data_IF_963548110083
#
_entry.id   IF_963548110083
#
_cell.length_a   1.000
_cell.length_b   1.000
_cell.length_c   1.000
_cell.angle_alpha   90.00
_cell.angle_beta   90.00
_cell.angle_gamma   90.00
#
_symmetry.space_group_name_H-M   'P 1'
#
loop_
_entity.id
_entity.type
_entity.pdbx_description
1 polymer ?
#
# COMPACT_ATOMS: atom_id res chain seq x y z
N UNK A 1 -4.10 -15.71 7.91
CA UNK A 1 -4.75 -14.25 6.75
C UNK A 1 -5.47 -15.01 6.94
N UNK A 2 -6.91 -13.84 6.74
CA UNK A 2 -8.04 -14.15 6.68
C UNK A 2 -8.13 -14.30 5.22
N UNK A 3 -8.92 -15.22 4.92
CA UNK A 3 -9.46 -15.43 3.44
C UNK A 3 -10.38 -14.61 2.81
N UNK A 4 -10.85 -14.64 1.65
CA UNK A 4 -12.47 -14.03 1.24
C UNK A 4 -12.37 -14.69 -0.19
N UNK A 5 -13.94 -14.40 -0.25
CA UNK A 5 -14.28 -14.20 -1.54
C UNK A 5 -14.48 -13.53 -2.59
N UNK A 6 -14.60 -13.51 -4.12
CA UNK A 6 -14.57 -12.77 -5.37
C UNK A 6 -15.28 -11.52 -4.37
N UNK A 7 -16.36 -11.32 -4.06
CA UNK A 7 -17.34 -10.14 -3.71
C UNK A 7 -16.59 -9.52 -2.27
N UNK A 8 -15.84 -10.28 -1.69
CA UNK A 8 -15.01 -9.65 -0.50
C UNK A 8 -15.96 -9.97 0.68
N UNK A 9 -16.57 -11.06 1.20
CA UNK A 9 -16.56 -11.37 2.21
C UNK A 9 -16.04 -12.47 3.19
N UNK A 10 -15.13 -12.62 4.04
CA UNK A 10 -14.35 -13.21 4.67
C UNK A 10 -15.19 -14.54 4.95
N UNK A 11 -14.41 -16.01 4.02
CA UNK A 11 -14.84 -17.20 3.67
C UNK A 11 -14.32 -18.26 4.59
N UNK A 12 -13.10 -17.66 5.57
CA UNK A 12 -12.58 -18.41 6.31
C UNK A 12 -10.73 -18.05 6.30
N UNK A 13 -9.93 -18.70 7.40
CA UNK A 13 -8.38 -18.51 7.56
C UNK A 13 -7.67 -19.58 6.63
N UNK A 14 -6.16 -19.01 6.36
CA UNK A 14 -5.39 -20.09 5.35
C UNK A 14 -3.73 -19.32 6.25
N UNK A 15 -2.93 -20.52 6.18
CA UNK A 15 -2.13 -19.88 5.99
C UNK A 15 -1.11 -18.89 5.07
N UNK A 16 -0.17 -18.07 5.09
CA UNK A 16 0.34 -17.27 4.21
C UNK A 16 0.81 -17.93 3.15
N UNK A 17 1.22 -19.24 3.40
CA UNK A 17 2.10 -19.67 2.48
C UNK A 17 0.94 -20.81 1.42
N UNK A 18 -0.57 -20.86 1.87
CA UNK A 18 -1.47 -21.44 1.30
C UNK A 18 -1.86 -20.43 0.45
N UNK A 19 -2.30 -19.13 1.16
CA UNK A 19 -2.72 -18.04 0.04
C UNK A 19 -2.30 -18.06 -1.07
N UNK A 20 -0.73 -17.87 -1.04
CA UNK A 20 0.02 -17.76 -2.34
C UNK A 20 0.29 -18.44 -2.74
N UNK A 21 0.23 -19.24 -2.55
CA UNK A 21 0.49 -20.86 -3.18
C UNK A 21 -0.72 -21.54 -4.46
N UNK A 22 -1.95 -20.80 -3.16
CA UNK A 22 -3.66 -21.49 -4.32
C UNK A 22 -3.95 -20.07 -4.97
N UNK A 23 -3.53 -19.48 -4.71
CA UNK A 23 -4.00 -17.91 -5.63
C UNK A 23 -5.78 -17.47 -4.80
N UNK A 24 -5.53 -17.38 -3.46
CA UNK A 24 -6.68 -17.26 -2.25
C UNK A 24 -6.80 -15.95 -2.79
N UNK A 25 -8.18 -15.20 -2.61
CA UNK A 25 -8.64 -13.85 -2.78
C UNK A 25 -7.85 -13.67 -0.43
N UNK A 26 -7.32 -12.48 -0.52
CA UNK A 26 -7.16 -11.81 0.66
C UNK A 26 -7.13 -10.45 1.48
N UNK A 27 -7.47 -9.91 2.10
CA UNK A 27 -7.81 -8.31 2.15
C UNK A 27 -6.57 -7.87 2.34
N UNK A 28 -5.78 -6.31 2.09
CA UNK A 28 -5.17 -5.85 2.04
C UNK A 28 -5.21 -4.29 3.13
N UNK A 29 -4.64 -4.25 3.97
CA UNK A 29 -4.93 -2.18 4.38
C UNK A 29 -3.65 -1.90 4.41
N UNK A 30 -3.44 -0.19 3.16
CA UNK A 30 -2.24 0.16 3.35
C UNK A 30 -3.21 1.83 3.40
N UNK A 31 -1.63 2.33 3.71
CA UNK A 31 -1.78 3.87 4.21
C UNK A 31 -0.87 4.70 3.33
N UNK A 32 -1.00 5.77 2.69
CA UNK A 32 -0.98 6.81 1.80
C UNK A 32 -0.25 7.26 3.00
N UNK A 33 0.58 7.72 3.06
CA UNK A 33 1.66 8.62 3.96
C UNK A 33 1.89 9.96 3.48
N UNK A 34 1.40 11.17 3.58
CA UNK A 34 1.55 12.18 3.05
C UNK A 34 2.38 13.53 4.35
N UNK A 35 3.13 14.23 3.80
CA UNK A 35 3.10 15.45 4.57
C UNK A 35 2.06 16.30 5.18
N UNK A 36 1.99 17.32 5.99
CA UNK A 36 1.05 17.83 6.86
C UNK A 36 0.70 18.87 5.40
N UNK A 37 1.52 19.67 4.79
CA UNK A 37 1.27 20.43 3.92
C UNK A 37 0.27 19.95 2.50
N UNK A 38 0.48 18.79 2.48
CA UNK A 38 -0.13 17.65 1.61
C UNK A 38 1.08 17.42 0.07
N UNK A 39 2.06 18.02 0.42
CA UNK A 39 2.38 18.38 -1.18
C UNK A 39 3.74 16.95 -1.16
N UNK A 40 3.53 16.16 -0.23
CA UNK A 40 4.79 15.33 -0.17
C UNK A 40 4.22 14.07 0.03
N UNK A 41 4.61 12.98 -0.71
CA UNK A 41 4.50 11.37 -0.36
C UNK A 41 5.59 10.74 0.20
N UNK A 42 5.31 9.73 1.36
CA UNK A 42 6.62 8.67 1.69
C UNK A 42 6.43 7.75 1.04
N UNK A 43 7.47 7.33 -0.21
CA UNK A 43 8.05 6.63 -0.73
C UNK A 43 9.46 6.22 -0.06
N UNK A 44 9.26 4.58 -0.76
CA UNK A 44 10.32 3.40 0.22
C UNK A 44 10.48 2.12 -1.04
N UNK A 45 11.37 1.94 -0.67
CA UNK A 45 11.82 0.48 -1.04
C UNK A 45 12.07 -0.65 -1.00
N UNK A 46 11.23 -1.86 -0.72
CA UNK A 46 10.72 -2.70 -0.40
C UNK A 46 12.69 -3.36 -0.27
N UNK A 47 12.40 -4.34 0.61
CA UNK A 47 13.64 -5.41 0.22
C UNK A 47 13.78 -6.15 -0.43
N UNK A 48 15.05 -6.69 -0.76
CA UNK A 48 15.02 -7.88 -1.54
C UNK A 48 15.00 -9.34 -0.66
N UNK A 49 14.52 -9.33 0.22
CA UNK A 49 13.93 -10.24 0.89
C UNK A 49 12.21 -10.51 1.45
N UNK A 50 11.74 -9.77 0.64
CA UNK A 50 10.62 -10.03 0.97
C UNK A 50 10.17 -11.34 -0.21
N UNK A 51 8.99 -11.54 0.29
CA UNK A 51 8.69 -12.86 -0.46
C UNK A 51 7.49 -12.31 -1.57
N UNK A 52 7.11 -11.73 -1.77
CA UNK A 52 6.06 -10.63 -2.29
C UNK A 52 6.92 -9.36 -3.18
N UNK A 53 7.01 -9.40 -4.46
CA UNK A 53 7.41 -8.01 -4.82
C UNK A 53 8.82 -7.35 -4.64
N UNK A 54 9.64 -8.15 -4.07
CA UNK A 54 10.90 -7.58 -3.58
C UNK A 54 11.80 -6.69 -4.17
N UNK A 55 12.37 -5.56 -3.91
CA UNK A 55 13.29 -4.41 -3.96
C UNK A 55 12.67 -3.67 -4.99
N UNK A 56 11.09 -4.03 -5.34
CA UNK A 56 10.23 -2.78 -5.87
C UNK A 56 10.24 -1.32 -5.05
N UNK A 57 9.69 -0.11 -5.46
CA UNK A 57 8.96 1.11 -4.91
C UNK A 57 7.51 0.47 -4.29
N UNK A 58 7.29 1.64 -3.49
CA UNK A 58 6.09 1.44 -2.98
C UNK A 58 5.89 2.75 -2.39
N UNK A 59 4.35 3.55 -2.29
CA UNK A 59 4.04 4.72 -1.75
C UNK A 59 3.08 4.16 -0.14
N UNK A 60 2.85 3.02 -0.38
CA UNK A 60 2.09 2.39 0.98
C UNK A 60 2.36 1.47 1.53
N UNK A 61 2.30 2.16 2.75
CA UNK A 61 3.04 1.20 4.38
C UNK A 61 1.32 0.04 4.41
N UNK A 62 1.87 -0.89 4.13
CA UNK A 62 0.48 -1.82 4.44
C UNK A 62 0.84 -3.73 4.72
N UNK A 63 0.14 -4.18 4.78
CA UNK A 63 -0.09 -5.46 4.81
C UNK A 63 -1.82 -6.27 4.82
N UNK A 64 -1.58 -7.38 5.09
CA UNK A 64 -2.15 -8.11 4.72
C UNK A 64 -3.12 -8.21 6.25
N UNK A 65 -4.59 -8.42 6.01
CA UNK A 65 -5.76 -8.42 7.31
C UNK A 65 -5.25 -9.82 7.75
N UNK A 66 -5.09 -9.55 9.17
CA UNK A 66 -5.29 -10.91 9.74
C UNK A 66 -6.51 -11.44 10.31
N UNK A 67 -6.05 -12.46 10.37
CA UNK A 67 -8.47 -13.32 11.30
C UNK A 67 -8.91 -12.15 12.26
N UNK A 68 -10.03 -11.97 11.72
CA UNK A 68 -10.76 -11.15 13.00
C UNK A 68 -10.07 -9.34 12.85
N UNK A 69 -9.46 -9.09 12.10
CA UNK A 69 -8.83 -7.80 12.09
C UNK A 69 -9.89 -6.91 11.29
N UNK A 70 -10.29 -5.64 11.05
CA UNK A 70 -10.99 -4.70 10.21
C UNK A 70 -9.44 -3.79 9.40
N UNK A 71 -9.84 -3.08 7.98
CA UNK A 71 -8.88 -3.02 7.25
C UNK A 71 -7.95 -1.85 8.23
N UNK A 72 -8.91 -0.86 8.66
CA UNK A 72 -8.26 0.15 9.32
C UNK A 72 -6.98 -0.42 10.55
N UNK A 73 -7.85 -1.09 11.58
CA UNK A 73 -6.70 -1.73 12.42
C UNK A 73 -5.38 -2.26 11.78
N UNK A 74 -5.06 -3.05 10.99
CA UNK A 74 -4.47 -3.47 9.93
C UNK A 74 -3.59 -2.79 8.92
N UNK A 75 -3.96 -1.20 8.57
CA UNK A 75 -3.78 -0.54 8.13
C UNK A 75 -2.49 0.63 9.74
N UNK A 76 -3.34 0.86 10.40
CA UNK A 76 -2.45 1.57 11.92
C UNK A 76 -1.61 0.82 11.92
N UNK A 77 -1.21 -0.64 12.27
CA UNK A 77 -0.84 -1.90 12.76
C UNK A 77 0.68 -1.91 11.83
N UNK A 78 0.31 -1.19 10.72
CA UNK A 78 1.55 -1.67 9.36
C UNK A 78 2.28 -0.45 9.39
N UNK A 79 1.32 0.88 9.37
CA UNK A 79 2.17 1.94 9.46
C UNK A 79 3.07 2.22 10.78
N UNK A 80 2.59 1.66 11.73
CA UNK A 80 3.11 1.56 12.67
C UNK A 80 4.47 0.55 12.87
N UNK A 81 4.48 -0.49 11.83
CA UNK A 81 5.27 -1.85 11.72
C UNK A 81 6.56 -1.27 10.97
N UNK A 82 5.75 -1.30 9.73
CA UNK A 82 6.76 -0.62 9.05
C UNK A 82 7.29 1.11 8.71
N UNK A 83 7.22 2.09 9.15
CA UNK A 83 7.21 3.25 9.80
C UNK A 83 7.35 3.63 10.58
N UNK A 84 7.07 3.03 11.36
CA UNK A 84 7.45 4.14 12.95
C UNK A 84 5.90 5.01 13.75
N UNK A 85 5.20 5.25 12.79
CA UNK A 85 4.45 6.15 13.08
C UNK A 85 2.65 5.59 13.56
N UNK A 86 2.82 6.40 14.56
CA UNK A 86 1.86 5.86 15.73
C UNK A 86 1.01 7.26 15.70
N UNK A 87 -0.26 7.10 16.59
CA UNK A 87 -1.23 7.94 16.73
C UNK A 87 -1.70 9.13 15.78
N UNK A 88 -1.72 8.51 14.42
CA UNK A 88 -2.08 9.81 13.53
C UNK A 88 -3.83 9.26 13.14
N UNK A 89 -4.49 10.06 12.84
CA UNK A 89 -5.64 9.70 12.14
C UNK A 89 -5.50 8.97 11.26
N UNK A 90 -6.19 7.94 10.44
CA UNK A 90 -6.30 7.30 9.43
C UNK A 90 -7.34 7.65 8.72
N UNK A 91 -8.14 8.58 7.58
CA UNK A 91 -8.75 9.15 6.56
C UNK A 91 -9.14 7.99 5.68
N UNK A 92 -10.10 7.19 5.82
CA UNK A 92 -10.43 6.35 4.36
C UNK A 92 -10.67 6.62 2.79
N UNK A 93 -10.03 6.13 2.20
CA UNK A 93 -9.99 6.84 0.50
C UNK A 93 -10.88 5.97 -0.16
N UNK A 94 -10.35 4.42 0.00
CA UNK A 94 -11.46 3.91 -1.13
C UNK A 94 -11.09 2.41 -1.03
N UNK A 95 -11.67 0.87 -1.90
CA UNK A 95 -11.37 -0.06 -1.43
C UNK A 95 -11.24 -0.40 -3.53
N UNK A 96 -10.18 -1.10 -3.78
CA UNK A 96 -10.15 -1.51 -4.89
C UNK A 96 -10.16 -3.26 -5.18
N UNK A 97 -10.42 -4.04 -6.13
CA UNK A 97 -10.06 -5.25 -6.25
C UNK A 97 -8.69 -5.38 -7.33
N UNK A 98 -7.77 -6.37 -6.77
CA UNK A 98 -6.52 -6.40 -7.59
C UNK A 98 -6.28 -7.97 -7.80
N UNK A 99 -6.30 -8.22 -9.14
CA UNK A 99 -6.39 -9.71 -9.56
C UNK A 99 -5.78 -10.04 -10.93
N UNK A 100 -4.50 -10.89 -10.35
CA UNK A 100 -3.49 -11.21 -11.35
C UNK A 100 -4.33 -12.71 -12.42
N UNK A 101 -5.58 -13.12 -12.04
CA UNK A 101 -5.95 -14.15 -12.53
C UNK A 101 -5.23 -15.71 -11.75
N UNK A 102 -5.63 -16.85 -12.75
CA UNK A 102 -5.02 -18.15 -11.46
C UNK A 102 -3.56 -18.38 -11.56
N UNK A 103 -3.07 -18.37 -11.10
CA UNK A 103 -1.56 -18.48 -10.29
C UNK A 103 -0.78 -17.35 -9.70
N UNK A 104 -1.48 -16.45 -10.13
CA UNK A 104 -1.42 -14.73 -9.26
C UNK A 104 -2.13 -14.25 -7.95
N UNK A 105 -1.81 -13.00 -7.69
CA UNK A 105 -2.49 -12.02 -6.45
C UNK A 105 -3.75 -11.84 -6.77
N UNK A 106 -4.43 -12.19 -5.67
CA UNK A 106 -5.73 -11.79 -5.57
C UNK A 106 -6.40 -10.38 -4.14
N UNK A 107 -6.10 -9.95 -4.16
CA UNK A 107 -6.82 -8.75 -3.31
C UNK A 107 -7.54 -8.15 -2.96
N UNK A 108 -8.73 -7.82 -2.07
CA UNK A 108 -9.18 -6.92 -1.86
C UNK A 108 -8.42 -5.48 -0.96
N UNK A 109 -8.19 -4.14 -1.43
CA UNK A 109 -7.37 -3.48 -1.11
C UNK A 109 -8.09 -2.24 -0.63
N UNK A 110 -7.68 -1.94 0.80
CA UNK A 110 -8.41 -0.93 1.37
C UNK A 110 -7.56 -0.15 1.77
N UNK A 111 -7.34 1.06 1.07
CA UNK A 111 -6.79 2.55 1.31
C UNK A 111 -7.20 3.41 2.09
N UNK A 112 -5.82 3.98 2.73
CA UNK A 112 -6.15 4.70 3.90
C UNK A 112 -5.15 5.93 3.49
N UNK A 113 -5.55 6.99 3.55
CA UNK A 113 -4.24 8.10 3.98
C UNK A 113 -4.01 9.15 5.31
N UNK A 114 -2.73 9.21 6.04
CA UNK A 114 -2.36 9.80 6.88
C UNK A 114 -1.90 11.06 6.80
N UNK A 115 -1.20 11.97 7.32
CA UNK A 115 -0.53 12.70 7.39
C UNK A 115 0.20 13.15 8.39
N UNK A 116 1.59 12.90 8.11
CA UNK A 116 2.72 13.33 9.32
C UNK A 116 4.00 14.01 8.85
N UNK A 117 4.71 14.71 9.88
CA UNK A 117 5.86 15.23 9.44
C UNK A 117 6.85 14.94 9.96
N UNK A 118 6.69 14.42 11.17
CA UNK A 118 8.04 13.55 12.08
C UNK A 118 8.64 12.65 11.50
N UNK A 119 9.25 12.19 12.33
CA UNK A 119 10.84 11.37 11.94
C UNK A 119 10.25 9.42 11.69
N UNK A 120 10.24 9.38 11.01
CA UNK A 120 10.00 7.64 9.90
C UNK A 120 11.39 7.16 10.30
N UNK A 121 10.67 5.75 11.30
CA UNK A 121 11.51 4.52 11.15
C UNK A 121 11.32 3.33 10.57
N UNK A 122 12.52 3.19 9.87
CA UNK A 122 11.97 2.04 8.81
C UNK A 122 12.45 0.34 9.84
N UNK A 123 11.12 -0.40 9.51
CA UNK A 123 11.56 -1.91 9.61
C UNK A 123 12.37 -2.33 9.00
N UNK A 124 14.00 -2.58 9.40
CA UNK A 124 14.71 -3.24 8.44
C UNK A 124 14.35 -4.45 7.42
N UNK A 125 13.69 -5.36 8.10
CA UNK A 125 13.42 -6.81 7.32
C UNK A 125 12.16 -6.25 6.63
N UNK A 126 11.29 -5.10 6.43
CA UNK A 126 10.44 -4.78 5.19
C UNK A 126 11.24 -3.60 3.81
N UNK A 127 12.23 -2.60 4.81
CA UNK A 127 11.95 -1.45 4.07
C UNK A 127 13.67 -1.21 3.95
N UNK A 128 14.11 -1.26 2.85
CA UNK A 128 15.41 -1.10 2.13
C UNK A 128 16.02 0.42 2.34
N UNK A 129 14.99 1.11 2.15
CA UNK A 129 15.15 2.72 2.05
C UNK A 129 14.05 3.25 1.63
N UNK A 130 14.00 4.87 2.13
CA UNK A 130 12.33 5.29 1.65
C UNK A 130 12.84 7.01 1.93
N UNK A 131 12.06 7.79 1.60
CA UNK A 131 12.00 9.34 1.17
C UNK A 131 11.09 10.10 0.83
N UNK A 132 11.11 11.39 1.58
CA UNK A 132 9.67 12.09 1.18
C UNK A 132 10.03 12.67 -0.28
N UNK A 133 8.85 12.37 -1.20
CA UNK A 133 9.09 12.33 -2.44
C UNK A 133 7.81 13.56 -2.84
N UNK A 134 7.74 14.38 -3.34
CA UNK A 134 6.92 15.71 -4.00
C UNK A 134 6.08 15.01 -5.02
N UNK A 135 4.49 14.89 -4.74
CA UNK A 135 3.65 14.31 -5.58
C UNK A 135 3.51 14.76 -7.27
N UNK A 136 4.07 15.64 -7.30
CA UNK A 136 4.20 16.20 -8.57
C UNK A 136 5.76 14.87 -9.37
N UNK A 137 6.62 14.42 -8.57
CA UNK A 137 7.71 14.02 -8.84
C UNK A 137 7.19 12.02 -8.74
N UNK A 138 6.59 11.88 -8.05
CA UNK A 138 5.68 10.66 -7.92
C UNK A 138 4.99 10.42 -9.16
N UNK A 139 4.20 11.31 -9.38
CA UNK A 139 3.00 11.12 -10.72
C UNK A 139 4.01 11.39 -11.90
N UNK A 140 4.83 11.67 -12.13
CA UNK A 140 6.18 11.88 -13.21
C UNK A 140 6.28 10.68 -13.24
N UNK A 141 7.40 10.16 -12.35
CA UNK A 141 8.19 8.39 -12.40
C UNK A 141 7.04 7.50 -12.41
N UNK A 142 5.65 7.41 -11.90
CA UNK A 142 4.33 6.75 -12.29
C UNK A 142 4.33 6.45 -14.15
N UNK A 143 4.56 7.86 -14.91
CA UNK A 143 4.12 7.48 -16.04
C UNK A 143 5.59 6.50 -16.97
N UNK A 144 6.80 6.18 -16.19
CA UNK A 144 7.34 5.72 -16.88
C UNK A 144 7.27 3.80 -16.70
N UNK A 145 6.94 3.17 -17.06
CA UNK A 145 6.66 1.78 -17.08
C UNK A 145 7.47 0.97 -16.84
N UNK A 146 9.09 1.20 -17.05
CA UNK A 146 10.12 0.79 -16.13
C UNK A 146 10.50 1.07 -15.05
N UNK A 147 10.15 1.93 -14.42
CA UNK A 147 10.33 2.46 -13.11
C UNK A 147 10.20 0.95 -12.58
N UNK A 148 10.48 0.73 -11.39
CA UNK A 148 10.39 -0.88 -10.76
C UNK A 148 9.18 -0.26 -9.00
N UNK A 149 7.61 -0.02 -9.61
CA UNK A 149 7.01 0.00 -8.56
C UNK A 149 6.40 -1.60 -8.68
N UNK A 150 5.54 -1.65 -7.38
CA UNK A 150 4.36 -2.40 -7.20
C UNK A 150 3.59 -2.08 -7.52
N UNK A 151 2.92 -3.66 -8.08
CA UNK A 151 1.97 -3.20 -9.02
C UNK A 151 0.34 -2.82 -8.92
N UNK A 152 -0.11 -3.56 -7.59
CA UNK A 152 -1.04 -3.00 -6.55
C UNK A 152 -0.90 -1.65 -5.96
N UNK A 153 -0.37 -1.39 -5.10
CA UNK A 153 0.50 0.17 -4.97
C UNK A 153 0.22 1.09 -6.58
N UNK A 154 0.42 0.56 -7.41
CA UNK A 154 0.66 1.76 -8.52
C UNK A 154 -1.01 1.93 -8.63
N UNK A 155 -1.67 0.77 -8.62
CA UNK A 155 -3.07 0.59 -8.72
C UNK A 155 -3.77 1.89 -7.98
N UNK A 156 -3.45 1.80 -7.01
CA UNK A 156 -3.92 2.60 -5.63
C UNK A 156 -3.86 4.23 -5.80
N UNK A 157 -2.23 4.10 -6.62
CA UNK A 157 -1.86 5.96 -6.09
C UNK A 157 -1.93 6.35 -7.62
N UNK A 158 -2.86 5.83 -8.55
CA UNK A 158 -2.70 6.11 -9.84
C UNK A 158 -4.56 6.43 -9.49
N UNK A 159 -5.32 5.58 -8.97
CA UNK A 159 -6.94 6.06 -8.76
C UNK A 159 -6.66 7.35 -7.94
N UNK A 160 -5.82 7.08 -6.84
CA UNK A 160 -5.59 8.52 -6.07
C UNK A 160 -5.70 9.58 -6.93
N UNK A 161 -4.58 9.71 -7.69
CA UNK A 161 -4.30 10.63 -8.58
C UNK A 161 -5.78 10.75 -9.76
N UNK A 162 -6.11 10.11 -9.96
CA UNK A 162 -7.42 10.76 -10.64
C UNK A 162 -8.86 10.95 -9.70
N UNK A 163 -8.63 10.95 -8.66
CA UNK A 163 -9.60 11.68 -7.75
C UNK A 163 -9.03 12.69 -7.02
N UNK A 164 -7.97 13.34 -7.38
CA UNK A 164 -7.42 14.37 -6.91
C UNK A 164 -6.58 15.27 -7.95
N UNK A 165 -7.21 15.50 -9.65
CA UNK A 165 -6.78 15.98 -10.62
C UNK A 165 -5.94 16.79 -10.48
N UNK A 166 -6.25 17.76 -9.70
CA UNK A 166 -5.44 19.00 -9.08
C UNK A 166 -3.99 18.87 -8.58
N UNK A 167 -3.55 18.29 -8.27
CA UNK A 167 -2.58 17.99 -7.45
C UNK A 167 -1.40 16.99 -8.29
N UNK A 168 -0.44 18.09 -9.33
CA UNK A 168 0.88 17.75 -10.00
C UNK A 168 0.02 18.09 -11.71
N UNK A 169 -1.22 18.85 -11.60
CA UNK A 169 -0.84 19.84 -12.34
C UNK A 169 -0.71 21.34 -12.63
N UNK A 170 0.98 20.91 -12.32
CA UNK A 170 1.56 22.16 -12.16
C UNK A 170 1.86 22.85 -13.34
N UNK A 171 1.44 23.93 -13.74
CA UNK A 171 2.16 25.03 -14.75
C UNK A 171 2.23 24.47 -16.49
N UNK A 172 1.38 25.44 -17.33
CA UNK A 172 1.42 25.74 -18.24
C UNK A 172 2.15 26.81 -18.35
#
# INVERSE_FOLDING_TARGET
>A
MAVYDAAGAVVGVARRDEVYARSLWHGVGGVLLRSVDGARVYVHRRTTTKLVMPGLHDCWAGGVIGPGEDPATTAARELAEELGVTGVPLVPLFSLVYDEGAGGLRSHLHAFEARFDGPVRHQPEEIAAGWWMPLAELRARLRDPAWPFVPDGRMLVERWFADHPEIGATGR
#
